data_IF_892841138123
#
_entry.id   IF_892841138123
#
_cell.length_a   1.000
_cell.length_b   1.000
_cell.length_c   1.000
_cell.angle_alpha   90.00
_cell.angle_beta   90.00
_cell.angle_gamma   90.00
#
_symmetry.space_group_name_H-M   'P 1'
#
loop_
_entity.id
_entity.type
_entity.pdbx_description
1 polymer ?
#
# COMPACT_ATOMS: atom_id res chain seq x y z
N UNK A 1 27.66 1.99 25.60
CA UNK A 1 26.22 1.47 25.92
C UNK A 1 25.35 2.52 25.50
N UNK A 2 25.19 3.03 24.42
CA UNK A 2 24.44 4.41 23.75
C UNK A 2 22.85 4.44 24.28
N UNK A 3 22.60 5.50 25.33
CA UNK A 3 20.95 5.70 25.81
C UNK A 3 20.39 5.90 24.34
N UNK A 4 19.48 5.18 24.08
CA UNK A 4 18.47 5.26 22.86
C UNK A 4 17.78 6.13 24.03
N UNK A 5 17.45 7.96 23.71
CA UNK A 5 16.42 8.46 24.44
C UNK A 5 15.69 8.34 22.96
N UNK A 6 14.28 7.64 23.63
CA UNK A 6 13.29 7.75 23.07
C UNK A 6 12.43 8.92 23.43
N UNK A 7 12.68 9.43 22.34
CA UNK A 7 11.99 11.25 21.55
C UNK A 7 10.77 11.17 22.24
N UNK A 8 9.65 11.25 23.28
CA UNK A 8 8.07 11.46 23.39
C UNK A 8 7.41 11.85 21.66
N UNK A 9 7.47 12.86 21.12
CA UNK A 9 7.42 13.75 20.05
C UNK A 9 7.17 12.51 19.26
N UNK A 10 8.13 11.51 18.85
CA UNK A 10 7.89 10.52 17.47
C UNK A 10 7.59 9.36 18.14
N UNK A 11 7.33 9.47 19.13
CA UNK A 11 7.02 8.21 19.44
C UNK A 11 5.37 8.84 19.94
N UNK A 12 4.43 10.02 19.75
CA UNK A 12 3.45 10.18 19.55
C UNK A 12 3.04 10.42 18.18
N UNK A 13 4.08 10.84 17.54
CA UNK A 13 3.35 10.98 16.14
C UNK A 13 2.73 9.33 15.25
N UNK A 14 4.48 8.39 16.00
CA UNK A 14 4.23 7.18 15.20
C UNK A 14 3.00 6.89 16.04
N UNK A 15 2.60 6.75 17.14
CA UNK A 15 0.76 6.52 17.51
C UNK A 15 -0.38 7.32 16.27
N UNK A 16 -0.02 8.61 16.06
CA UNK A 16 -1.29 9.28 15.45
C UNK A 16 -0.92 8.70 13.92
N UNK A 17 0.03 8.25 13.46
CA UNK A 17 -0.13 7.82 12.22
C UNK A 17 -0.73 6.35 11.92
N UNK A 18 0.01 5.49 12.89
CA UNK A 18 -0.74 4.08 13.26
C UNK A 18 -2.08 3.70 13.88
N UNK A 19 -2.84 5.10 14.21
CA UNK A 19 -4.34 5.82 14.08
C UNK A 19 -4.96 5.79 12.83
N UNK A 20 -4.60 6.73 12.46
CA UNK A 20 -5.08 7.42 10.79
C UNK A 20 -5.10 6.03 9.76
N UNK A 21 -3.58 5.28 9.75
CA UNK A 21 -3.61 3.68 8.86
C UNK A 21 -5.32 2.89 10.26
N UNK A 22 -5.10 2.67 11.00
CA UNK A 22 -5.77 1.79 11.41
C UNK A 22 -8.26 2.09 11.27
N UNK A 23 -7.98 3.58 11.37
CA UNK A 23 -8.84 4.39 10.80
C UNK A 23 -9.65 4.26 9.52
N UNK A 24 -8.34 4.20 8.62
CA UNK A 24 -8.16 3.77 7.01
C UNK A 24 -8.67 2.25 7.20
N UNK A 25 -7.92 1.45 7.81
CA UNK A 25 -8.16 0.10 7.89
C UNK A 25 -10.04 -0.40 8.23
N UNK A 26 -10.11 0.26 8.74
CA UNK A 26 -11.83 0.13 9.30
C UNK A 26 -12.50 0.97 8.58
N UNK A 27 -12.64 2.21 7.66
CA UNK A 27 -13.59 2.96 6.53
C UNK A 27 -13.08 2.23 5.66
N UNK A 28 -12.18 1.59 4.89
CA UNK A 28 -12.13 0.68 3.79
C UNK A 28 -12.97 -0.48 3.41
N UNK A 29 -13.94 -0.58 2.78
CA UNK A 29 -14.59 -1.69 2.24
C UNK A 29 -13.88 -2.61 2.16
N UNK A 30 -14.36 -4.32 2.70
CA UNK A 30 -13.78 -5.09 2.44
C UNK A 30 -13.07 -5.82 1.51
N UNK A 31 -13.71 -5.63 0.25
CA UNK A 31 -13.60 -6.13 -0.86
C UNK A 31 -11.78 -5.04 -1.29
N UNK A 32 -11.89 -3.95 -0.96
CA UNK A 32 -11.07 -3.33 -0.86
C UNK A 32 -9.44 -3.82 -0.91
N UNK A 33 -9.55 -4.61 0.42
CA UNK A 33 -8.46 -5.25 1.30
C UNK A 33 -7.87 -6.27 0.37
N UNK A 34 -9.21 -6.89 -0.15
CA UNK A 34 -8.85 -8.47 -0.95
C UNK A 34 -9.04 -8.08 -2.74
N UNK A 35 -8.94 -7.01 -2.75
CA UNK A 35 -8.58 -7.00 -4.28
C UNK A 35 -7.74 -7.45 -5.18
N UNK A 36 -6.49 -7.55 -4.55
CA UNK A 36 -5.72 -8.66 -5.65
C UNK A 36 -6.12 -10.02 -5.68
N UNK A 37 -6.57 -10.66 -4.23
CA UNK A 37 -7.26 -11.96 -4.25
C UNK A 37 -7.95 -11.92 -4.81
N UNK A 38 -9.19 -11.37 -5.04
CA UNK A 38 -10.21 -11.00 -6.05
C UNK A 38 -9.73 -11.07 -7.69
N UNK A 39 -8.79 -10.57 -7.84
CA UNK A 39 -8.16 -10.37 -9.37
C UNK A 39 -8.06 -11.72 -9.56
N UNK A 40 -7.14 -12.31 -8.89
CA UNK A 40 -6.47 -13.38 -8.76
C UNK A 40 -7.02 -14.81 -9.38
N UNK A 41 -8.43 -14.79 -8.32
CA UNK A 41 -9.47 -15.97 -8.37
C UNK A 41 -9.93 -15.60 -9.57
N UNK A 42 -10.16 -14.09 -9.81
CA UNK A 42 -11.44 -14.06 -11.21
C UNK A 42 -10.65 -14.62 -12.43
N UNK A 43 -9.20 -14.49 -12.43
CA UNK A 43 -7.89 -14.62 -13.33
C UNK A 43 -8.21 -16.28 -13.57
N UNK A 44 -8.10 -17.14 -12.50
CA UNK A 44 -8.22 -18.09 -12.66
C UNK A 44 -9.86 -18.77 -13.01
N UNK A 45 -10.74 -18.42 -13.32
CA UNK A 45 -11.95 -18.66 -13.45
C UNK A 45 -12.15 -18.05 -14.72
N UNK A 46 -11.29 -17.26 -15.32
CA UNK A 46 -11.45 -16.89 -17.22
C UNK A 46 -10.78 -18.11 -17.73
N UNK A 47 -9.41 -18.67 -17.00
CA UNK A 47 -8.28 -19.83 -17.30
C UNK A 47 -9.77 -21.22 -17.47
N UNK A 48 -10.39 -21.27 -16.75
CA UNK A 48 -11.75 -22.09 -16.71
C UNK A 48 -12.52 -22.04 -17.19
N UNK A 49 -13.14 -21.19 -17.49
CA UNK A 49 -14.43 -20.47 -18.57
C UNK A 49 -13.32 -20.86 -20.10
N UNK A 50 -12.40 -20.52 -20.34
CA UNK A 50 -11.85 -21.22 -21.37
C UNK A 50 -11.67 -22.56 -21.41
N UNK A 51 -11.05 -23.40 -20.61
CA UNK A 51 -10.49 -25.08 -20.66
C UNK A 51 -12.17 -25.58 -21.33
N UNK A 52 -12.95 -25.26 -20.40
CA UNK A 52 -14.91 -25.95 -20.59
C UNK A 52 -15.26 -26.15 -21.54
N UNK A 53 -15.11 -25.16 -22.05
CA UNK A 53 -15.73 -25.31 -24.25
C UNK A 53 -15.07 -26.18 -25.34
N UNK A 54 -13.58 -26.29 -24.71
CA UNK A 54 -12.40 -27.07 -25.73
C UNK A 54 -13.00 -28.78 -25.24
N UNK A 55 -13.25 -28.62 -23.67
CA UNK A 55 -13.23 -29.96 -23.55
C UNK A 55 -14.51 -30.88 -22.96
N UNK A 56 -15.39 -30.22 -23.23
CA UNK A 56 -17.06 -30.05 -23.28
C UNK A 56 -18.06 -30.14 -24.52
N UNK A 57 -17.66 -29.36 -25.26
CA UNK A 57 -18.26 -28.46 -26.44
C UNK A 57 -17.45 -28.53 -27.79
N UNK A 58 -16.36 -29.08 -27.53
CA UNK A 58 -15.97 -29.53 -29.11
C UNK A 58 -15.59 -28.18 -29.60
N UNK A 59 -14.76 -27.20 -29.12
CA UNK A 59 -14.21 -25.76 -29.40
C UNK A 59 -13.03 -25.85 -29.68
N UNK A 60 -12.05 -25.08 -30.45
CA UNK A 60 -10.82 -24.80 -30.88
C UNK A 60 -10.25 -24.52 -29.45
N UNK A 61 -9.04 -25.12 -29.47
CA UNK A 61 -8.09 -24.70 -28.34
C UNK A 61 -7.67 -23.49 -28.28
N UNK A 62 -7.93 -22.49 -28.98
CA UNK A 62 -7.66 -21.05 -28.90
C UNK A 62 -8.57 -20.33 -28.12
N UNK A 63 -9.49 -21.01 -27.81
CA UNK A 63 -10.48 -20.45 -26.66
C UNK A 63 -10.23 -19.90 -25.75
N UNK A 64 -9.44 -21.57 -24.93
CA UNK A 64 -8.52 -21.47 -23.63
C UNK A 64 -7.50 -19.76 -23.64
N UNK A 65 -6.92 -19.98 -24.84
CA UNK A 65 -5.92 -18.68 -25.05
C UNK A 65 -6.83 -17.23 -24.88
N UNK A 66 -7.89 -17.30 -25.73
CA UNK A 66 -8.46 -16.47 -25.66
C UNK A 66 -9.35 -15.53 -24.72
N UNK A 67 -9.77 -16.56 -23.73
CA UNK A 67 -10.54 -16.43 -22.23
C UNK A 67 -9.46 -16.03 -21.53
N UNK A 68 -8.42 -16.49 -21.68
CA UNK A 68 -7.15 -15.87 -20.68
C UNK A 68 -6.28 -14.70 -20.85
N UNK A 69 -6.15 -13.95 -22.23
CA UNK A 69 -5.73 -13.06 -22.50
C UNK A 69 -6.75 -12.18 -22.33
N UNK A 70 -8.05 -12.15 -22.54
CA UNK A 70 -9.15 -11.32 -22.35
C UNK A 70 -9.28 -10.93 -20.51
N UNK A 71 -9.36 -12.09 -20.17
CA UNK A 71 -9.37 -12.29 -18.17
C UNK A 71 -7.80 -11.17 -18.01
N UNK A 72 -7.12 -11.38 -18.10
CA UNK A 72 -5.70 -10.61 -18.38
C UNK A 72 -5.63 -9.35 -18.45
N UNK A 73 -5.94 -8.84 -19.27
CA UNK A 73 -6.44 -7.37 -20.14
C UNK A 73 -7.44 -6.92 -19.02
N UNK A 74 -8.73 -7.68 -18.86
CA UNK A 74 -9.48 -6.91 -17.71
C UNK A 74 -9.01 -7.05 -16.45
N UNK A 75 -8.39 -7.49 -15.88
CA UNK A 75 -7.52 -7.86 -14.72
C UNK A 75 -6.50 -7.14 -14.08
N UNK A 76 -6.23 -6.44 -15.58
CA UNK A 76 -4.86 -5.65 -15.56
C UNK A 76 -5.58 -4.14 -15.54
N UNK A 77 -6.86 -3.53 -16.44
CA UNK A 77 -7.42 -2.34 -16.48
C UNK A 77 -8.05 -2.69 -15.26
N UNK A 78 -8.76 -3.22 -14.52
CA UNK A 78 -9.54 -2.72 -13.22
C UNK A 78 -8.60 -2.60 -12.39
N UNK A 79 -7.08 -3.52 -12.25
CA UNK A 79 -5.96 -3.06 -11.42
C UNK A 79 -5.72 -1.85 -11.64
N UNK A 80 -5.00 -0.93 -13.26
CA UNK A 80 -4.89 0.01 -13.50
C UNK A 80 -5.95 1.21 -12.78
N UNK A 81 -7.20 1.42 -13.04
CA UNK A 81 -8.05 2.07 -13.04
C UNK A 81 -8.48 2.67 -11.48
N UNK A 82 -8.25 1.09 -11.02
CA UNK A 82 -9.08 1.29 -9.43
C UNK A 82 -7.87 1.79 -8.09
N UNK A 83 -8.12 2.15 -7.47
CA UNK A 83 -7.04 2.54 -5.98
C UNK A 83 -6.72 1.30 -4.93
N UNK A 84 -5.53 1.03 -4.68
CA UNK A 84 -5.32 -0.29 -3.65
C UNK A 84 -5.96 0.35 -2.55
N UNK A 85 -6.30 -0.89 -1.81
CA UNK A 85 -6.47 -0.95 -0.46
C UNK A 85 -5.39 -0.73 0.18
N UNK A 86 -5.52 -0.59 1.34
CA UNK A 86 -4.71 -0.97 2.83
C UNK A 86 -4.78 -2.26 3.18
N UNK A 87 -3.48 -3.27 3.36
CA UNK A 87 -4.05 -4.44 3.58
C UNK A 87 -3.21 -4.67 5.11
N UNK A 88 -4.23 -4.97 6.35
CA UNK A 88 -3.80 -5.18 7.27
C UNK A 88 -1.95 -5.64 7.94
N UNK A 89 -1.58 -6.04 6.78
CA UNK A 89 -0.02 -6.46 6.78
C UNK A 89 0.76 -5.78 6.01
N UNK A 90 0.47 -4.35 5.63
CA UNK A 90 1.22 -3.14 4.84
C UNK A 90 1.23 -2.18 5.92
N UNK A 91 -0.17 -2.34 7.06
CA UNK A 91 -0.28 -1.45 8.41
C UNK A 91 1.37 -0.65 8.93
N UNK A 92 1.97 -1.56 9.60
CA UNK A 92 3.13 -1.58 9.95
C UNK A 92 4.58 -1.11 9.78
N UNK A 93 4.35 -1.27 8.15
CA UNK A 93 5.28 -1.25 6.84
C UNK A 93 4.89 0.62 6.84
N UNK A 94 3.47 1.04 6.53
CA UNK A 94 3.44 2.12 6.26
C UNK A 94 3.81 3.40 7.20
N UNK A 95 3.46 2.77 8.28
CA UNK A 95 3.98 3.65 10.02
C UNK A 95 5.08 3.82 9.97
N UNK A 96 6.18 2.56 9.78
CA UNK A 96 7.64 2.46 9.61
C UNK A 96 8.45 3.87 8.62
N UNK A 97 7.19 3.85 7.48
CA UNK A 97 7.97 4.91 6.16
C UNK A 97 7.22 6.10 6.67
N UNK A 98 6.56 6.48 7.08
CA UNK A 98 5.79 7.88 7.21
C UNK A 98 7.07 8.26 8.54
N UNK A 99 7.27 7.32 9.67
CA UNK A 99 8.48 8.22 10.55
C UNK A 99 9.65 8.15 9.96
N UNK A 100 9.94 7.75 8.42
CA UNK A 100 11.40 7.72 8.02
C UNK A 100 11.35 9.36 7.37
N UNK A 101 9.95 9.42 6.35
CA UNK A 101 9.85 9.98 5.08
C UNK A 101 10.02 11.91 6.99
N UNK A 102 8.68 11.89 7.57
CA UNK A 102 9.07 12.65 8.39
C UNK A 102 10.44 13.45 8.83
N UNK A 103 11.33 12.00 9.61
CA UNK A 103 12.63 12.33 10.07
C UNK A 103 13.71 13.16 9.02
N UNK A 104 13.11 13.11 7.90
CA UNK A 104 13.97 13.18 6.68
C UNK A 104 13.46 14.50 5.96
N UNK A 105 12.44 15.07 6.16
CA UNK A 105 11.90 16.71 5.98
C UNK A 105 11.80 17.79 7.28
N UNK A 106 12.46 16.75 8.67
CA UNK A 106 12.73 17.63 9.57
C UNK A 106 13.70 18.79 9.73
N UNK A 107 13.78 19.82 9.24
CA UNK A 107 14.93 20.74 8.76
C UNK A 107 15.66 20.31 10.10
N UNK A 108 17.12 20.30 10.21
CA UNK A 108 17.96 20.14 11.28
C UNK A 108 17.77 22.24 11.52
N UNK A 109 17.41 22.52 12.86
CA UNK A 109 17.49 23.65 13.29
C UNK A 109 18.93 24.00 13.55
N UNK A 110 19.40 25.27 12.77
CA UNK A 110 20.63 25.67 12.82
C UNK A 110 20.63 25.50 14.54
N UNK A 111 22.44 25.51 15.39
CA UNK A 111 22.14 25.54 16.37
C UNK A 111 22.64 27.62 16.63
N UNK A 112 21.02 27.91 17.47
CA UNK A 112 20.60 29.27 18.31
C UNK A 112 22.24 29.50 18.62
N UNK A 113 22.99 30.84 17.74
CA UNK A 113 24.48 31.09 18.46
C UNK A 113 23.54 32.31 19.37
N UNK A 114 23.78 31.38 20.85
CA UNK A 114 23.30 32.73 21.52
C UNK A 114 25.03 33.55 22.45
N UNK A 115 26.29 33.60 21.85
CA UNK A 115 26.94 34.56 22.03
C UNK A 115 26.68 35.84 22.65
N UNK A 116 27.84 36.10 23.44
CA UNK A 116 27.47 37.90 23.41
C UNK A 116 27.21 38.41 21.97
N UNK A 117 26.24 39.36 22.25
CA UNK A 117 25.67 40.41 21.09
C UNK A 117 26.65 41.46 21.00
N UNK A 118 27.62 41.80 20.34
CA UNK A 118 28.59 42.97 20.46
C UNK A 118 27.75 44.05 20.14
N UNK A 119 26.44 44.49 19.97
CA UNK A 119 25.71 45.56 20.33
C UNK A 119 25.58 46.54 21.61
N UNK A 120 26.59 46.69 21.33
CA UNK A 120 26.82 47.78 22.68
C UNK A 120 28.06 49.11 21.97
N UNK A 121 27.28 50.09 21.43
CA UNK A 121 27.75 51.30 20.98
C UNK A 121 26.18 52.04 20.52
#
# INVERSE_FOLDING_TARGET
MGKHYKNPVFTAVSEHVAEAVAVELQEQPWWLRRKGTIMLVLQAIAWVAGYIPVHFADASEWTILAAGIIGFFVTALVNALTKDGVTPSMAPRLAGQAERHETAETPTSLPVYTGPTTAGE
#
